data_IF_000563669840
#
_entry.id   IF_000563669840
#
_cell.length_a   1.000
_cell.length_b   1.000
_cell.length_c   1.000
_cell.angle_alpha   90.00
_cell.angle_beta   90.00
_cell.angle_gamma   90.00
#
_symmetry.space_group_name_H-M   'P 1'
#
loop_
_entity.id
_entity.type
_entity.pdbx_description
1 polymer ?
#
# COMPACT_ATOMS: atom_id res chain seq x y z
N UNK A 1 2.32 -18.99 7.97
CA UNK A 1 1.47 -17.40 7.57
C UNK A 1 2.06 -16.42 8.44
N UNK A 2 3.05 -15.52 7.60
CA UNK A 2 3.28 -14.34 8.36
C UNK A 2 2.55 -12.65 8.21
N UNK A 3 2.85 -12.28 9.14
CA UNK A 3 2.01 -11.08 8.78
C UNK A 3 3.59 -9.70 8.57
N UNK A 4 2.56 -9.05 7.19
CA UNK A 4 3.88 -8.70 6.58
C UNK A 4 3.26 -6.98 6.17
N UNK A 5 4.34 -5.69 6.41
CA UNK A 5 4.23 -4.33 6.10
C UNK A 5 5.19 -4.09 4.67
N UNK A 6 4.29 -3.77 3.70
CA UNK A 6 4.84 -3.14 2.07
C UNK A 6 5.24 -1.98 2.46
N UNK A 7 6.17 -1.01 2.47
CA UNK A 7 6.18 -0.02 2.38
C UNK A 7 6.60 0.46 0.75
N UNK A 8 5.67 1.06 0.18
CA UNK A 8 5.97 1.76 -1.26
C UNK A 8 6.06 2.98 -1.58
N UNK A 9 7.03 3.48 -2.11
CA UNK A 9 7.06 4.48 -2.34
C UNK A 9 7.41 5.58 -3.93
N UNK A 10 7.17 4.66 -5.28
CA UNK A 10 7.08 4.43 -6.29
C UNK A 10 5.40 4.36 -6.68
N UNK A 11 4.96 5.60 -7.97
CA UNK A 11 4.21 5.32 -8.47
C UNK A 11 3.97 3.58 -8.74
N UNK A 12 2.61 3.57 -9.06
CA UNK A 12 2.19 2.37 -9.68
C UNK A 12 2.34 2.25 -10.90
N UNK A 13 2.47 3.51 -11.11
CA UNK A 13 2.55 3.33 -12.92
C UNK A 13 4.11 3.27 -13.75
N UNK A 14 5.01 3.46 -12.47
CA UNK A 14 6.44 3.23 -12.81
C UNK A 14 6.88 1.46 -13.04
N UNK A 15 7.74 1.24 -13.36
CA UNK A 15 7.72 -0.26 -13.69
C UNK A 15 8.71 -0.12 -11.82
N UNK A 16 9.05 0.17 -10.72
CA UNK A 16 9.41 -0.02 -9.79
C UNK A 16 7.98 -0.28 -9.03
N UNK A 17 7.20 0.44 -9.02
CA UNK A 17 5.54 0.37 -8.56
C UNK A 17 4.79 -1.02 -8.98
N UNK A 18 5.20 -1.40 -10.35
CA UNK A 18 4.63 -2.29 -10.42
C UNK A 18 5.19 -3.49 -10.36
N UNK A 19 6.80 -3.58 -10.23
CA UNK A 19 7.37 -4.91 -9.76
C UNK A 19 6.76 -5.02 -8.06
N UNK A 20 6.67 -3.90 -7.04
CA UNK A 20 6.07 -3.95 -5.60
C UNK A 20 4.64 -4.30 -5.50
N UNK A 21 4.09 -4.32 -6.39
CA UNK A 21 2.64 -4.88 -6.36
C UNK A 21 3.05 -6.57 -7.33
N UNK A 22 3.36 -6.57 -7.74
CA UNK A 22 3.89 -8.20 -8.17
C UNK A 22 4.46 -8.81 -7.07
N UNK A 23 5.11 -8.29 -6.31
CA UNK A 23 5.48 -8.88 -5.02
C UNK A 23 4.53 -8.82 -3.84
N UNK A 24 3.84 -8.38 -3.89
CA UNK A 24 2.80 -8.34 -2.76
C UNK A 24 1.69 -8.99 -3.20
N UNK A 25 1.20 -9.13 -4.62
CA UNK A 25 0.28 -10.14 -5.24
C UNK A 25 0.98 -11.59 -4.91
N UNK A 26 2.16 -11.51 -5.10
CA UNK A 26 2.81 -12.94 -4.91
C UNK A 26 2.72 -13.64 -3.31
N UNK A 27 3.05 -12.39 -2.67
CA UNK A 27 2.74 -12.99 -1.28
C UNK A 27 1.62 -13.31 -0.13
N UNK A 28 0.51 -12.66 -0.99
CA UNK A 28 -1.18 -12.73 -0.68
C UNK A 28 -1.30 -13.79 -1.16
N UNK A 29 -0.83 -14.74 -2.45
CA UNK A 29 -1.28 -15.69 -3.00
C UNK A 29 -0.49 -16.78 -2.11
N UNK A 30 0.71 -16.63 -1.49
CA UNK A 30 0.83 -17.27 -0.87
C UNK A 30 1.03 -17.90 0.37
N UNK A 31 -0.27 -16.96 1.15
CA UNK A 31 -0.90 -16.85 2.43
C UNK A 31 -0.98 -15.88 3.03
N UNK A 32 0.15 -15.37 3.22
CA UNK A 32 0.47 -14.13 3.84
C UNK A 32 -0.30 -12.84 3.91
N UNK A 33 -0.81 -12.51 5.32
CA UNK A 33 -1.66 -11.56 5.62
C UNK A 33 -0.40 -9.95 5.39
N UNK A 34 -1.15 -9.17 4.80
CA UNK A 34 -0.48 -7.70 4.31
C UNK A 34 -0.97 -6.86 4.43
N UNK A 35 -0.17 -5.53 4.67
CA UNK A 35 -0.85 -4.31 5.15
C UNK A 35 0.64 -3.43 3.94
N UNK A 36 -0.57 -2.93 3.09
CA UNK A 36 0.56 -2.25 1.82
C UNK A 36 0.48 -0.50 3.15
N UNK A 37 1.50 -0.13 2.96
CA UNK A 37 1.57 1.48 3.09
C UNK A 37 2.56 2.20 1.88
N UNK A 38 1.37 3.09 1.67
CA UNK A 38 1.53 4.38 0.50
C UNK A 38 2.07 5.57 0.68
N UNK A 39 3.12 5.69 0.37
CA UNK A 39 4.09 6.86 0.91
C UNK A 39 4.35 7.45 -0.56
N UNK A 40 4.87 8.91 -0.57
CA UNK A 40 4.70 9.83 -1.22
C UNK A 40 4.12 9.33 -3.01
N UNK A 41 4.99 9.36 -3.77
CA UNK A 41 4.42 8.99 -5.45
C UNK A 41 3.40 7.70 -5.47
N UNK A 42 3.97 6.85 -4.35
CA UNK A 42 2.35 5.72 -4.39
C UNK A 42 1.78 6.23 -3.42
N UNK A 43 1.13 7.33 -3.42
CA UNK A 43 -0.02 7.76 -2.42
C UNK A 43 -0.66 7.38 -4.09
N UNK A 44 -0.49 7.66 -5.31
CA UNK A 44 -1.30 7.46 -6.34
C UNK A 44 -2.26 5.82 -6.14
N UNK A 45 -1.46 4.89 -6.00
CA UNK A 45 -1.93 3.54 -5.22
C UNK A 45 -3.72 3.53 -4.09
N UNK A 46 -3.10 4.12 -2.98
CA UNK A 46 -4.01 4.33 -2.46
C UNK A 46 -4.73 5.80 -1.90
N UNK A 47 -5.26 6.34 -3.68
CA UNK A 47 -6.33 7.29 -3.28
C UNK A 47 -7.45 6.86 -4.31
N UNK A 48 -8.33 7.39 -4.82
CA UNK A 48 -9.73 7.38 -5.70
C UNK A 48 -9.35 7.76 -7.29
N UNK A 49 -7.81 7.83 -7.47
CA UNK A 49 -7.68 7.82 -8.53
C UNK A 49 -6.47 6.78 -9.03
N UNK A 50 -6.81 5.96 -8.34
CA UNK A 50 -5.89 4.65 -8.60
C UNK A 50 -6.67 4.02 -9.91
N UNK A 51 -6.30 3.50 -10.59
CA UNK A 51 -6.68 2.99 -12.35
C UNK A 51 -6.08 2.14 -13.00
N UNK A 52 -6.79 1.22 -13.84
CA UNK A 52 -5.98 0.63 -14.56
C UNK A 52 -5.71 -0.75 -13.70
N UNK A 53 -4.63 -1.36 -14.22
CA UNK A 53 -4.06 -2.73 -13.76
C UNK A 53 -3.76 -2.98 -12.48
N UNK A 54 -2.98 -1.36 -11.98
CA UNK A 54 -2.64 -1.02 -10.46
C UNK A 54 -4.02 -1.28 -9.44
N UNK A 55 -5.34 -0.38 -9.85
CA UNK A 55 -6.41 -0.64 -9.20
C UNK A 55 -6.60 -2.12 -9.12
N UNK A 56 -6.87 -2.50 -10.35
CA UNK A 56 -7.31 -4.08 -10.18
C UNK A 56 -6.53 -5.16 -9.01
N UNK A 57 -5.32 -5.00 -9.00
CA UNK A 57 -4.11 -5.63 -8.18
C UNK A 57 -4.56 -5.32 -6.49
N UNK A 58 -4.97 -4.08 -6.31
CA UNK A 58 -5.29 -3.23 -5.43
C UNK A 58 -6.21 -4.15 -5.10
N UNK A 59 -7.60 -3.91 -5.28
CA UNK A 59 -9.04 -4.17 -4.98
C UNK A 59 -8.60 -6.21 -5.02
N UNK A 60 -7.77 -6.62 -5.64
CA UNK A 60 -7.77 -8.62 -5.09
C UNK A 60 -7.21 -8.42 -3.69
N UNK A 61 -6.13 -7.57 -3.45
CA UNK A 61 -5.38 -7.90 -2.46
C UNK A 61 -6.41 -7.25 -1.41
N UNK A 62 -7.00 -6.32 -1.49
CA UNK A 62 -8.00 -5.88 -0.49
C UNK A 62 -8.98 -7.04 -0.11
N UNK A 63 -9.89 -7.79 -1.31
CA UNK A 63 -10.49 -8.48 -1.26
C UNK A 63 -10.16 -10.02 -0.46
N UNK A 64 -8.76 -10.06 -0.05
CA UNK A 64 -7.92 -11.04 0.48
C UNK A 64 -7.67 -10.74 2.21
N UNK A 65 -8.03 -9.83 2.46
CA UNK A 65 -8.04 -8.92 3.53
C UNK A 65 -6.69 -8.16 3.91
N UNK A 66 -5.84 -7.76 2.68
CA UNK A 66 -4.82 -6.96 3.13
C UNK A 66 -5.58 -5.84 3.33
N UNK A 67 -4.49 -4.59 4.35
CA UNK A 67 -5.23 -3.17 4.51
C UNK A 67 -4.29 -2.58 3.26
N UNK A 68 -4.99 -1.37 3.20
CA UNK A 68 -4.09 -0.36 2.33
C UNK A 68 -3.90 1.08 3.39
N UNK A 69 -2.90 1.70 3.94
CA UNK A 69 -2.54 2.48 4.45
C UNK A 69 -2.11 3.63 3.32
N UNK A 70 -2.44 4.60 3.35
CA UNK A 70 -1.88 6.46 2.90
C UNK A 70 -1.53 7.55 3.40
N UNK A 71 -0.28 7.97 3.76
CA UNK A 71 -0.03 9.54 4.49
C UNK A 71 -0.90 10.15 3.72
N UNK A 72 -1.63 10.75 4.61
CA UNK A 72 -2.44 11.98 4.13
C UNK A 72 -1.86 13.27 3.70
N UNK A 73 -0.48 13.44 4.69
CA UNK A 73 -0.11 14.47 3.92
C UNK A 73 1.07 14.31 2.32
N UNK A 74 0.86 13.13 1.83
CA UNK A 74 1.06 12.91 0.49
C UNK A 74 -0.24 13.18 -0.40
N UNK A 75 -1.05 12.46 -0.14
CA UNK A 75 -2.06 12.61 -0.74
C UNK A 75 -2.31 14.28 -0.72
N UNK A 76 -2.52 14.83 -0.05
CA UNK A 76 -2.58 16.63 0.23
C UNK A 76 -1.46 17.19 -0.64
N UNK A 77 -0.08 16.77 -0.74
CA UNK A 77 0.86 17.45 -2.07
C UNK A 77 0.18 17.25 -2.84
N UNK A 78 0.02 15.98 -3.28
CA UNK A 78 -0.21 15.84 -4.67
C UNK A 78 -1.95 16.20 -5.05
N UNK A 79 -2.28 16.42 -4.32
CA UNK A 79 -4.04 16.96 -4.75
C UNK A 79 -5.07 15.49 -4.65
N UNK A 80 -4.21 14.87 -4.09
CA UNK A 80 -5.32 13.37 -4.34
C UNK A 80 -6.55 13.10 -2.86
N UNK A 81 -7.40 12.81 -3.12
CA UNK A 81 -8.29 11.72 -1.90
C UNK A 81 -7.86 10.17 -1.59
N UNK A 82 -8.28 9.88 -0.37
CA UNK A 82 -7.90 8.51 -0.01
C UNK A 82 -8.85 7.74 -0.86
N UNK A 83 -8.82 6.58 -1.38
CA UNK A 83 -9.92 5.66 -1.90
C UNK A 83 -10.90 5.44 -1.31
N UNK A 84 -11.75 5.03 -1.16
CA UNK A 84 -12.93 4.37 -0.34
C UNK A 84 -12.57 3.05 0.56
N UNK A 85 -11.31 2.23 -0.06
CA UNK A 85 -11.04 1.26 1.15
C UNK A 85 -9.88 1.53 1.58
N UNK A 86 -9.19 2.54 1.75
CA UNK A 86 -8.19 3.10 2.01
C UNK A 86 -8.00 3.42 3.28
N UNK A 87 -7.34 3.38 4.23
CA UNK A 87 -7.08 4.10 5.42
C UNK A 87 -6.08 5.10 5.42
N UNK A 88 -6.54 6.40 5.75
CA UNK A 88 -5.31 7.66 5.53
C UNK A 88 -4.76 7.41 7.29
N UNK A 89 -3.40 7.89 7.66
CA UNK A 89 -3.04 7.74 8.48
C UNK A 89 -1.86 8.98 8.84
N UNK A 90 -1.72 9.78 9.80
CA UNK A 90 -0.92 10.78 10.25
C UNK A 90 0.81 9.98 10.10
N UNK A 91 1.94 11.13 10.37
CA UNK A 91 3.41 10.45 10.60
C UNK A 91 3.04 9.71 11.85
N UNK A 92 2.27 10.05 12.82
CA UNK A 92 2.24 9.02 14.09
C UNK A 92 1.96 7.50 13.81
N UNK A 93 0.51 7.58 13.30
CA UNK A 93 0.06 6.35 12.85
C UNK A 93 1.10 5.44 11.64
N UNK A 94 1.79 5.91 11.12
CA UNK A 94 2.73 5.35 9.96
C UNK A 94 3.35 4.86 11.43
N UNK A 95 4.30 5.44 11.85
CA UNK A 95 4.91 5.31 13.11
C UNK A 95 4.86 3.64 13.89
N UNK A 96 3.54 3.82 14.70
CA UNK A 96 2.68 3.08 14.84
C UNK A 96 2.64 1.86 14.38
N UNK A 97 2.31 1.82 12.64
CA UNK A 97 2.32 0.76 12.04
C UNK A 97 3.57 -0.03 11.70
N UNK A 98 4.66 0.71 11.80
CA UNK A 98 6.04 0.27 10.91
C UNK A 98 6.42 -0.59 12.77
N UNK A 99 5.82 -0.05 14.05
CA UNK A 99 6.43 -0.68 15.18
C UNK A 99 5.68 -1.74 15.76
N UNK A 100 4.89 -2.13 15.15
CA UNK A 100 3.66 -3.16 15.75
C UNK A 100 3.01 -3.84 15.01
N UNK A 101 2.80 -5.08 15.37
CA UNK A 101 2.06 -6.02 14.77
C UNK A 101 2.21 -6.87 13.30
N UNK A 102 3.64 -6.61 13.10
CA UNK A 102 4.03 -7.28 11.80
C UNK A 102 5.22 -8.14 12.26
N UNK A 103 5.25 -8.96 11.42
CA UNK A 103 6.79 -10.24 11.52
C UNK A 103 7.87 -9.59 10.70
N UNK A 104 7.42 -9.05 9.54
CA UNK A 104 8.57 -8.80 8.36
C UNK A 104 8.05 -7.42 8.12
N UNK A 105 8.66 -6.46 7.67
CA UNK A 105 8.36 -4.92 7.25
C UNK A 105 9.44 -5.19 5.73
N UNK A 106 9.33 -4.63 4.14
CA UNK A 106 9.90 -4.85 3.29
C UNK A 106 9.62 -3.42 2.71
N UNK A 107 10.39 -2.88 2.06
CA UNK A 107 10.72 -2.20 1.17
C UNK A 107 10.56 -1.86 0.53
N UNK A 108 9.70 -1.54 -0.59
CA UNK A 108 9.76 -1.86 -1.84
C UNK A 108 9.69 -0.16 -2.17
N UNK A 109 11.25 0.42 -2.85
CA UNK A 109 10.84 1.40 -2.92
C UNK A 109 11.03 1.68 -4.76
#
# INVERSE_FOLDING_TARGET
>A
MASMLIALSSSPETPAGRQALKLADALAGAGHALTLCCLQDAALLGSDRASGAARAVLDRLLDRGARCLVLGEDLRLRGLRAGARTLTVDHAGLIAALTTDHDRIIGAL
#
